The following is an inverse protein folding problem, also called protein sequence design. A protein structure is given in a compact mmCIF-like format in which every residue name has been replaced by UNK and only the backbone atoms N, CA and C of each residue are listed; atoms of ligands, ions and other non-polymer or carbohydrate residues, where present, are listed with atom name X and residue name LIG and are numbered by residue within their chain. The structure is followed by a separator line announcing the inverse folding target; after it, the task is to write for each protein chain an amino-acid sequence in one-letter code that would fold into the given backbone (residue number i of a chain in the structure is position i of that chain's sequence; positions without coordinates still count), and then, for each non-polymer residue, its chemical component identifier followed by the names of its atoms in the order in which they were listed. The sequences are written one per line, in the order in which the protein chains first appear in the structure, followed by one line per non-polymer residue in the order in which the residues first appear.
data_IF_518093766171
#
_entry.id   IF_518093766171
#
_cell.length_a   1.000
_cell.length_b   1.000
_cell.length_c   1.000
_cell.angle_alpha   90.00
_cell.angle_beta   90.00
_cell.angle_gamma   90.00
#
_symmetry.space_group_name_H-M   'P 1'
#
loop_
_entity.id
_entity.type
_entity.pdbx_description
1 polymer ?
#
# COMPACT_ATOMS: atom_id res chain seq x y z
N UNK A 1 6.50 21.28 55.30
CA UNK A 1 7.25 20.47 56.20
C UNK A 1 7.40 19.34 55.65
N UNK A 2 8.35 18.80 55.62
CA UNK A 2 9.15 17.31 55.26
C UNK A 2 9.26 16.51 53.91
N UNK A 3 9.87 16.21 53.05
CA UNK A 3 11.34 15.91 53.13
C UNK A 3 11.46 15.35 52.36
N UNK A 4 12.41 15.78 50.96
CA UNK A 4 13.11 15.15 49.82
C UNK A 4 13.89 13.63 50.97
N UNK A 5 13.58 13.12 49.54
CA UNK A 5 14.71 11.51 49.61
C UNK A 5 15.31 10.94 47.92
N UNK A 6 16.52 11.74 47.69
CA UNK A 6 17.54 10.93 46.74
C UNK A 6 18.22 10.19 47.14
N UNK A 7 17.89 8.99 45.65
CA UNK A 7 19.05 7.44 46.39
C UNK A 7 19.71 7.76 44.57
N UNK A 8 21.20 8.11 44.68
CA UNK A 8 21.69 7.56 43.47
C UNK A 8 22.65 6.60 44.04
N UNK A 9 22.19 5.38 42.51
CA UNK A 9 22.96 4.41 43.06
C UNK A 9 23.93 4.33 41.74
N UNK A 10 25.20 4.32 42.40
CA UNK A 10 26.74 3.99 40.92
C UNK A 10 26.54 2.67 40.85
N UNK A 11 26.69 3.10 39.85
CA UNK A 11 27.53 0.77 39.55
C UNK A 11 28.62 1.46 38.50
N UNK A 12 29.58 0.43 39.21
CA UNK A 12 31.05 0.66 38.64
C UNK A 12 31.33 -1.24 37.11
N UNK A 13 32.06 0.24 36.18
CA UNK A 13 32.82 -0.55 35.05
C UNK A 13 33.49 -1.85 36.29
N UNK A 14 33.83 -2.95 35.57
CA UNK A 14 35.18 -3.92 35.17
C UNK A 14 34.87 -4.16 33.88
N UNK A 15 36.34 -3.72 33.61
CA UNK A 15 37.09 -3.98 32.33
C UNK A 15 37.60 -5.42 32.30
N UNK A 16 37.68 -6.51 31.68
CA UNK A 16 38.79 -7.46 31.66
C UNK A 16 38.97 -8.05 29.85
N UNK A 17 39.96 -7.67 29.74
CA UNK A 17 40.97 -7.88 28.20
C UNK A 17 41.41 -9.16 28.91
N UNK A 18 41.61 -10.42 27.40
CA UNK A 18 42.76 -11.08 27.49
C UNK A 18 42.95 -11.16 26.10
N UNK A 19 44.27 -10.95 25.87
CA UNK A 19 45.08 -11.50 24.98
C UNK A 19 45.73 -12.64 24.64
N UNK A 20 45.64 -13.30 23.49
CA UNK A 20 46.60 -14.77 23.35
C UNK A 20 46.48 -14.40 21.97
N UNK A 21 47.71 -14.45 21.39
CA UNK A 21 48.34 -14.65 19.92
C UNK A 21 49.15 -16.07 19.58
N UNK A 22 49.02 -16.42 18.65
CA UNK A 22 50.06 -16.77 17.68
C UNK A 22 49.87 -18.12 17.07
N UNK A 23 49.79 -19.02 16.23
CA UNK A 23 51.02 -18.89 14.97
C UNK A 23 50.77 -19.92 14.09
N UNK A 24 50.98 -19.40 12.72
CA UNK A 24 51.67 -20.11 11.93
C UNK A 24 51.53 -21.99 11.13
N UNK A 25 50.93 -22.31 10.62
CA UNK A 25 51.82 -23.37 9.69
C UNK A 25 51.30 -23.63 7.93
N UNK A 26 52.39 -23.15 6.94
CA UNK A 26 52.07 -23.31 5.57
C UNK A 26 52.56 -24.59 5.37
N UNK A 27 51.95 -25.28 4.38
CA UNK A 27 52.41 -25.94 3.09
C UNK A 27 51.45 -26.52 2.05
N UNK A 28 52.22 -26.31 0.89
CA UNK A 28 51.88 -26.73 -0.61
C UNK A 28 51.72 -27.86 -0.77
N UNK A 29 50.77 -28.35 -1.98
CA UNK A 29 51.39 -28.93 -2.95
C UNK A 29 50.59 -29.84 -4.26
N UNK A 30 49.99 -29.04 -4.85
CA UNK A 30 50.24 -29.33 -6.31
C UNK A 30 48.66 -30.56 -6.80
N UNK A 31 48.55 -30.62 -7.80
CA UNK A 31 47.95 -31.30 -9.33
C UNK A 31 47.05 -32.15 -9.32
N UNK A 32 46.27 -31.44 -10.14
CA UNK A 32 45.68 -32.17 -11.70
C UNK A 32 45.16 -33.55 -11.47
N UNK A 33 43.83 -33.36 -11.92
CA UNK A 33 43.40 -33.83 -13.23
C UNK A 33 42.05 -33.76 -13.83
N UNK A 34 41.48 -33.23 -14.54
CA UNK A 34 40.25 -33.26 -15.73
C UNK A 34 39.27 -34.03 -15.16
N UNK A 35 38.03 -34.12 -15.42
CA UNK A 35 36.42 -34.55 -15.10
C UNK A 35 35.44 -33.08 -15.81
N UNK A 36 34.99 -32.86 -16.95
CA UNK A 36 34.14 -32.08 -17.71
C UNK A 36 32.69 -32.99 -17.42
N UNK A 37 32.00 -32.14 -17.00
CA UNK A 37 30.74 -32.60 -17.13
C UNK A 37 29.94 -31.18 -16.69
N UNK A 38 29.01 -31.00 -17.82
CA UNK A 38 28.41 -29.67 -17.87
C UNK A 38 27.01 -30.04 -17.34
N UNK A 39 26.76 -29.77 -15.96
CA UNK A 39 25.62 -29.56 -15.32
C UNK A 39 24.89 -28.13 -15.99
N UNK A 40 24.08 -28.11 -16.36
CA UNK A 40 23.33 -26.81 -17.28
C UNK A 40 22.76 -26.33 -15.93
N UNK A 41 23.12 -25.04 -15.31
CA UNK A 41 22.54 -24.08 -14.52
C UNK A 41 20.98 -23.65 -15.40
N UNK A 42 19.99 -23.82 -15.25
CA UNK A 42 18.73 -23.35 -15.69
C UNK A 42 18.58 -22.10 -14.66
N UNK A 43 18.92 -20.99 -16.02
CA UNK A 43 18.60 -19.66 -14.92
C UNK A 43 16.95 -19.24 -15.12
N UNK A 44 16.71 -19.45 -14.30
CA UNK A 44 15.63 -18.82 -13.99
C UNK A 44 15.45 -17.23 -13.39
N UNK A 45 15.84 -16.58 -14.84
CA UNK A 45 15.32 -15.59 -14.62
C UNK A 45 13.70 -15.23 -14.55
N UNK A 46 13.46 -13.85 -13.83
CA UNK A 46 12.40 -13.77 -13.37
C UNK A 46 12.13 -13.14 -14.69
N UNK A 47 11.17 -13.60 -15.68
CA UNK A 47 11.07 -13.06 -16.85
C UNK A 47 10.07 -11.40 -16.64
N UNK A 48 10.51 -10.41 -15.97
CA UNK A 48 10.35 -8.84 -16.23
C UNK A 48 9.66 -8.47 -17.54
N UNK A 49 9.17 -9.05 -18.18
CA UNK A 49 8.47 -8.06 -19.01
C UNK A 49 7.04 -8.74 -19.87
N UNK A 50 6.41 -8.23 -18.58
CA UNK A 50 5.20 -7.96 -19.41
C UNK A 50 4.94 -6.61 -19.33
N UNK A 51 5.66 -6.28 -20.30
CA UNK A 51 5.24 -4.66 -20.52
C UNK A 51 3.81 -4.92 -20.67
N UNK A 52 3.10 -3.49 -19.81
CA UNK A 52 1.70 -3.49 -20.06
C UNK A 52 1.11 -2.66 -20.98
N UNK A 53 0.93 -3.22 -21.61
CA UNK A 53 -0.31 -2.63 -22.77
C UNK A 53 -1.55 -1.85 -21.82
N UNK A 54 -1.44 -0.74 -22.08
CA UNK A 54 -2.38 0.13 -20.88
C UNK A 54 -3.50 -0.68 -20.43
N UNK A 55 -3.82 -1.38 -19.39
CA UNK A 55 -4.85 -1.78 -18.83
C UNK A 55 -5.60 -0.69 -18.03
N UNK A 56 -6.59 -0.31 -19.11
CA UNK A 56 -7.70 0.68 -18.63
C UNK A 56 -8.14 0.01 -17.28
N UNK A 57 -8.08 0.87 -16.05
CA UNK A 57 -9.18 0.12 -14.73
C UNK A 57 -10.26 -0.62 -15.06
N UNK A 58 -10.40 -1.90 -15.56
CA UNK A 58 -11.12 -2.17 -16.23
C UNK A 58 -12.19 -2.69 -14.84
N UNK A 59 -13.29 -2.73 -14.88
CA UNK A 59 -14.46 -2.86 -14.01
C UNK A 59 -14.57 -4.41 -13.82
N UNK A 60 -14.39 -5.26 -12.71
CA UNK A 60 -14.36 -6.53 -12.44
C UNK A 60 -15.82 -7.24 -13.39
N UNK A 61 -16.76 -6.64 -13.38
CA UNK A 61 -17.80 -7.11 -14.28
C UNK A 61 -17.39 -7.68 -15.41
N UNK A 62 -16.71 -7.61 -15.93
CA UNK A 62 -16.11 -8.73 -16.95
C UNK A 62 -15.57 -9.86 -17.08
N UNK A 63 -15.32 -10.16 -15.54
CA UNK A 63 -15.01 -11.70 -15.27
C UNK A 63 -16.32 -12.44 -15.02
N UNK A 64 -16.77 -13.83 -15.52
CA UNK A 64 -17.28 -14.63 -15.74
C UNK A 64 -17.14 -15.29 -14.47
N UNK A 65 -17.77 -15.39 -13.62
CA UNK A 65 -17.70 -15.81 -12.40
C UNK A 65 -19.19 -17.19 -12.32
N UNK A 66 -19.34 -18.19 -12.56
CA UNK A 66 -20.15 -19.07 -12.42
C UNK A 66 -20.16 -20.03 -11.41
N UNK A 67 -19.29 -19.57 -10.17
CA UNK A 67 -19.37 -19.65 -8.92
C UNK A 67 -21.21 -19.66 -8.31
N UNK A 68 -21.67 -20.99 -7.53
CA UNK A 68 -22.75 -21.20 -6.90
C UNK A 68 -22.69 -21.40 -5.49
N UNK A 69 -22.64 -20.02 -4.83
CA UNK A 69 -22.47 -20.28 -4.01
C UNK A 69 -23.50 -21.25 -2.82
N UNK A 70 -22.98 -21.84 -1.30
CA UNK A 70 -23.21 -22.66 -0.88
C UNK A 70 -24.77 -23.18 -0.04
N UNK A 71 -24.29 -21.66 0.63
CA UNK A 71 -25.59 -20.72 1.83
C UNK A 71 -26.02 -20.14 1.20
N UNK A 72 -27.34 -19.66 1.45
CA UNK A 72 -28.75 -18.82 1.54
C UNK A 72 -28.04 -17.20 2.08
N UNK A 73 -27.22 -17.21 3.42
CA UNK A 73 -26.71 -16.07 4.33
C UNK A 73 -25.12 -16.15 4.86
N UNK A 74 -24.70 -15.33 4.63
CA UNK A 74 -23.18 -14.79 4.81
C UNK A 74 -23.02 -13.44 5.74
N UNK A 75 -22.09 -13.60 6.80
CA UNK A 75 -21.56 -12.85 7.31
C UNK A 75 -20.23 -12.77 7.31
N UNK A 76 -19.73 -11.31 6.24
CA UNK A 76 -18.17 -10.67 6.50
C UNK A 76 -18.11 -9.88 6.98
N UNK A 77 -17.02 -9.80 8.16
CA UNK A 77 -16.86 -8.38 8.98
C UNK A 77 -15.39 -8.18 8.25
N UNK A 78 -15.48 -6.82 7.99
CA UNK A 78 -13.89 -6.19 7.33
C UNK A 78 -13.51 -4.82 8.23
N UNK A 79 -12.36 -4.81 8.48
CA UNK A 79 -11.71 -3.37 9.24
C UNK A 79 -10.29 -2.86 8.32
N UNK A 80 -10.36 -1.90 8.26
CA UNK A 80 -9.16 -1.33 7.35
C UNK A 80 -8.43 0.03 8.29
N UNK A 81 -7.35 0.93 8.34
CA UNK A 81 -6.43 1.32 8.41
C UNK A 81 -6.93 2.80 9.68
N UNK A 82 -7.93 2.93 8.53
CA UNK A 82 -8.67 4.35 8.69
C UNK A 82 -9.70 4.43 7.86
N UNK A 83 -10.93 5.55 8.17
CA UNK A 83 -11.72 6.29 7.54
C UNK A 83 -11.15 7.24 6.72
N UNK A 84 -11.67 7.18 5.35
CA UNK A 84 -10.26 7.72 4.35
C UNK A 84 -11.83 7.08 2.95
N UNK A 85 -11.40 8.30 2.03
CA UNK A 85 -12.25 7.97 0.99
C UNK A 85 -11.26 7.13 -0.05
N UNK A 86 -10.32 6.79 0.03
CA UNK A 86 -9.97 5.89 -0.79
C UNK A 86 -10.49 4.22 -0.62
N UNK A 87 -11.13 4.19 0.39
CA UNK A 87 -11.71 2.99 0.67
C UNK A 87 -13.17 3.27 -0.34
N UNK A 88 -14.12 4.09 -0.29
CA UNK A 88 -15.13 4.41 -1.25
C UNK A 88 -14.98 3.48 -2.41
N UNK A 89 -14.35 3.58 -3.25
CA UNK A 89 -14.29 2.84 -4.37
C UNK A 89 -13.81 0.97 -3.98
N UNK A 90 -13.01 0.65 -2.65
CA UNK A 90 -13.31 -0.72 -2.49
C UNK A 90 -14.37 -1.26 -2.00
N UNK A 91 -15.37 -0.22 -1.19
CA UNK A 91 -16.79 -0.79 -0.53
C UNK A 91 -17.47 -0.81 -1.57
N UNK A 92 -17.60 0.45 -3.10
CA UNK A 92 -18.71 0.38 -4.25
C UNK A 92 -18.12 -1.26 -5.17
N UNK A 93 -16.99 -1.55 -5.28
CA UNK A 93 -16.49 -2.90 -5.70
C UNK A 93 -17.35 -3.83 -4.93
N UNK A 94 -16.91 -4.00 -3.89
CA UNK A 94 -17.49 -5.05 -2.34
C UNK A 94 -19.32 -4.64 -2.59
N UNK A 95 -20.05 -3.82 -3.21
CA UNK A 95 -21.30 -3.44 -3.08
C UNK A 95 -21.42 -4.03 -4.22
N UNK A 96 -21.08 -3.87 -5.28
CA UNK A 96 -21.67 -4.69 -6.64
C UNK A 96 -21.57 -6.04 -6.30
N UNK A 97 -20.63 -6.46 -6.32
CA UNK A 97 -20.48 -8.15 -5.56
C UNK A 97 -21.58 -8.86 -4.92
N UNK A 98 -21.80 -8.06 -3.95
CA UNK A 98 -22.95 -7.95 -3.12
C UNK A 98 -24.66 -8.08 -4.15
N UNK A 99 -24.59 -6.88 -4.88
CA UNK A 99 -25.57 -6.41 -5.16
C UNK A 99 -26.14 -7.78 -6.53
N UNK A 100 -25.04 -8.23 -7.04
CA UNK A 100 -24.90 -9.46 -8.03
C UNK A 100 -25.54 -10.92 -7.40
N UNK A 101 -24.92 -10.61 -5.80
CA UNK A 101 -25.41 -12.43 -5.18
C UNK A 101 -27.10 -11.94 -4.54
N UNK A 102 -27.35 -10.74 -4.51
CA UNK A 102 -28.62 -10.50 -4.11
C UNK A 102 -29.90 -11.08 -5.11
N UNK A 103 -29.50 -10.83 -6.38
CA UNK A 103 -30.18 -11.05 -7.60
C UNK A 103 -30.42 -12.94 -7.90
N UNK A 104 -29.17 -13.31 -7.47
CA UNK A 104 -29.59 -14.55 -7.21
C UNK A 104 -30.14 -16.01 -5.66
N UNK A 105 -30.66 -14.22 -5.16
CA UNK A 105 -31.06 -14.80 -3.90
C UNK A 105 -30.26 -15.22 -2.33
N UNK A 106 -29.37 -14.54 -2.54
CA UNK A 106 -27.82 -14.74 -1.83
C UNK A 106 -28.01 -13.41 -0.82
N UNK A 107 -28.12 -13.35 0.48
CA UNK A 107 -27.96 -12.33 1.64
C UNK A 107 -26.37 -12.40 2.06
N UNK A 108 -25.40 -11.65 1.82
CA UNK A 108 -24.19 -10.90 2.45
C UNK A 108 -24.64 -9.43 3.50
N UNK A 109 -24.40 -9.92 4.54
CA UNK A 109 -24.27 -8.95 5.67
C UNK A 109 -22.58 -8.68 5.71
N UNK A 110 -22.85 -7.41 5.57
CA UNK A 110 -21.15 -7.17 4.95
C UNK A 110 -20.79 -5.11 6.42
N UNK A 111 -19.97 -6.02 7.37
CA UNK A 111 -19.72 -5.04 8.32
C UNK A 111 -18.25 -4.74 8.05
N UNK A 112 -18.33 -3.19 7.88
CA UNK A 112 -17.52 -2.06 7.45
C UNK A 112 -16.95 -1.02 8.05
N UNK A 113 -15.84 -1.61 9.17
CA UNK A 113 -15.66 -0.78 10.19
C UNK A 113 -13.95 -0.26 10.26
N UNK A 114 -13.17 0.86 10.80
CA UNK A 114 -12.46 1.59 10.69
C UNK A 114 -12.10 2.42 11.80
N UNK A 115 -11.40 2.35 12.34
CA UNK A 115 -10.57 3.58 13.23
C UNK A 115 -10.65 5.23 12.62
N UNK A 116 -10.97 6.40 13.24
CA UNK A 116 -10.82 7.51 12.73
C UNK A 116 -9.45 7.61 12.26
N UNK A 117 -8.42 7.44 12.96
CA UNK A 117 -7.12 7.71 12.46
C UNK A 117 -6.25 6.52 12.20
N UNK A 118 -5.16 6.60 11.91
CA UNK A 118 -4.44 4.86 12.13
C UNK A 118 -4.06 4.95 13.33
N UNK A 119 -4.48 3.84 13.77
CA UNK A 119 -4.18 2.89 14.98
C UNK A 119 -4.36 1.36 14.78
N UNK A 120 -3.18 0.92 15.11
CA UNK A 120 -2.45 -0.63 15.22
C UNK A 120 -3.33 -1.12 16.03
N UNK A 121 -3.06 -0.35 17.53
CA UNK A 121 -4.08 -1.84 18.58
C UNK A 121 -5.51 -1.27 18.43
N UNK A 122 -5.86 -0.02 18.25
CA UNK A 122 -7.58 0.25 17.66
C UNK A 122 -7.98 -1.03 16.72
N UNK A 123 -7.31 -1.63 15.72
CA UNK A 123 -7.11 -2.62 14.97
C UNK A 123 -7.49 -3.79 15.39
N UNK A 124 -6.58 -4.05 16.38
CA UNK A 124 -6.77 -5.30 16.86
C UNK A 124 -7.14 -5.63 17.96
N UNK A 125 -7.96 -4.31 18.25
CA UNK A 125 -9.36 -4.77 19.30
C UNK A 125 -10.56 -4.70 18.18
N UNK A 126 -10.84 -4.33 16.97
CA UNK A 126 -11.54 -4.48 16.40
C UNK A 126 -11.53 -5.58 15.61
N UNK A 127 -10.37 -6.65 15.60
CA UNK A 127 -10.29 -7.64 15.25
C UNK A 127 -10.68 -8.85 16.19
N UNK A 128 -10.30 -8.84 17.30
CA UNK A 128 -10.55 -9.44 18.16
C UNK A 128 -12.58 -9.13 18.89
N UNK A 129 -12.87 -8.42 18.41
CA UNK A 129 -14.38 -8.03 18.33
C UNK A 129 -14.92 -8.47 17.71
N UNK A 130 -14.40 -8.67 16.12
CA UNK A 130 -15.13 -9.57 15.34
C UNK A 130 -15.12 -10.75 15.89
N UNK A 131 -14.17 -11.32 16.36
CA UNK A 131 -13.84 -12.57 16.69
C UNK A 131 -15.01 -13.62 17.87
N UNK A 132 -15.57 -11.91 18.82
CA UNK A 132 -16.89 -12.36 19.43
C UNK A 132 -18.12 -12.50 18.42
N UNK A 133 -18.18 -11.49 17.56
CA UNK A 133 -19.38 -11.19 16.95
C UNK A 133 -19.63 -12.50 15.68
N UNK A 134 -18.60 -13.90 16.13
CA UNK A 134 -18.44 -14.94 15.36
C UNK A 134 -18.56 -14.75 13.92
N UNK A 135 -18.12 -13.64 12.76
CA UNK A 135 -18.34 -13.72 11.47
C UNK A 135 -18.01 -15.40 10.56
N UNK A 136 -18.85 -14.84 9.49
CA UNK A 136 -18.42 -16.52 8.54
C UNK A 136 -16.98 -16.28 8.21
N UNK A 137 -16.38 -15.00 8.28
CA UNK A 137 -15.09 -14.32 7.97
C UNK A 137 -14.70 -13.51 7.70
N UNK A 138 -13.40 -13.18 8.81
CA UNK A 138 -12.79 -11.40 8.61
C UNK A 138 -11.82 -11.01 7.73
N UNK A 139 -12.03 -9.73 7.27
CA UNK A 139 -11.40 -9.56 6.22
C UNK A 139 -10.40 -7.86 6.78
N UNK A 140 -9.04 -8.08 7.05
CA UNK A 140 -8.30 -6.98 7.38
C UNK A 140 -7.61 -6.12 6.08
N UNK A 141 -7.22 -5.03 5.85
CA UNK A 141 -6.29 -4.45 5.55
C UNK A 141 -5.38 -4.13 6.47
N UNK A 142 -3.80 -4.09 6.65
CA UNK A 142 -3.14 -4.05 7.59
C UNK A 142 -2.48 -2.65 7.54
N UNK A 143 -3.02 -2.45 9.52
CA UNK A 143 -2.26 -0.97 9.98
C UNK A 143 -0.83 -1.09 10.31
N UNK A 144 -0.38 -2.09 10.70
CA UNK A 144 0.82 -2.74 10.96
C UNK A 144 1.26 -4.15 10.88
N UNK A 145 2.06 -4.60 10.68
CA UNK A 145 2.75 -5.92 9.89
C UNK A 145 2.39 -6.61 11.36
N UNK A 146 3.54 -6.51 12.64
CA UNK A 146 3.58 -7.44 13.70
C UNK A 146 2.50 -7.33 14.44
N UNK A 147 2.06 -6.47 14.70
CA UNK A 147 0.72 -6.41 15.79
C UNK A 147 -0.51 -7.22 14.88
N UNK A 148 -0.62 -7.13 13.51
CA UNK A 148 -1.95 -7.60 12.72
C UNK A 148 -1.90 -8.56 12.36
N UNK A 149 -0.48 -9.26 11.85
CA UNK A 149 0.02 -10.74 11.73
C UNK A 149 -0.72 -11.69 13.10
N UNK A 150 -0.37 -11.06 14.33
CA UNK A 150 -0.91 -11.95 15.88
C UNK A 150 -2.07 -12.05 15.79
N UNK A 151 -2.94 -10.70 15.18
CA UNK A 151 -4.51 -10.80 15.53
C UNK A 151 -5.03 -11.80 14.80
N UNK A 152 -4.62 -11.83 13.32
CA UNK A 152 -4.97 -13.01 12.16
C UNK A 152 -4.78 -13.98 12.70
N UNK A 153 -3.41 -14.60 12.87
CA UNK A 153 -3.42 -15.79 13.52
C UNK A 153 -3.96 -16.20 14.84
N UNK A 154 -4.33 -15.29 15.46
CA UNK A 154 -5.75 -15.56 16.90
C UNK A 154 -7.09 -15.92 16.39
N UNK A 155 -7.52 -14.83 14.87
CA UNK A 155 -8.62 -15.67 14.82
C UNK A 155 -8.99 -16.60 13.86
N UNK A 156 -7.89 -17.03 13.18
CA UNK A 156 -8.08 -18.65 12.56
C UNK A 156 -7.50 -19.33 13.59
N UNK A 157 -6.74 -19.28 14.60
CA UNK A 157 -7.05 -20.48 15.80
C UNK A 157 -8.09 -20.52 16.14
N UNK A 158 -9.00 -19.31 16.55
CA UNK A 158 -11.02 -19.45 17.25
C UNK A 158 -11.50 -20.08 15.96
N UNK A 159 -11.23 -20.51 14.65
CA UNK A 159 -11.90 -20.79 13.93
C UNK A 159 -12.44 -19.81 13.01
N UNK A 160 -12.15 -18.91 12.63
CA UNK A 160 -12.93 -17.83 11.64
C UNK A 160 -11.34 -17.68 10.65
N UNK A 161 -11.93 -18.15 9.70
CA UNK A 161 -10.85 -17.81 8.21
C UNK A 161 -10.58 -16.23 8.01
N UNK A 162 -9.57 -16.25 7.65
CA UNK A 162 -9.10 -13.96 7.19
C UNK A 162 -8.93 -14.02 6.03
N UNK A 163 -8.70 -13.00 5.29
CA UNK A 163 -8.37 -12.68 4.42
C UNK A 163 -8.01 -11.58 4.54
N UNK A 164 -6.74 -11.37 3.91
CA UNK A 164 -6.10 -9.88 3.60
C UNK A 164 -6.39 -9.01 2.48
N UNK A 165 -7.04 -7.68 2.61
CA UNK A 165 -6.94 -6.86 1.10
C UNK A 165 -6.29 -5.90 0.85
N UNK A 166 -6.53 -4.93 0.08
CA UNK A 166 -6.54 -3.81 -0.32
C UNK A 166 -4.79 -3.34 -0.23
N UNK A 167 -3.93 -2.46 0.53
CA UNK A 167 -2.67 -2.17 0.16
C UNK A 167 -1.51 -3.42 0.37
N UNK A 168 -1.79 -3.85 1.50
CA UNK A 168 -0.50 -5.14 1.42
C UNK A 168 -1.10 -6.41 1.83
N UNK A 169 -0.27 -7.26 1.68
CA UNK A 169 -0.50 -8.75 2.21
C UNK A 169 0.35 -9.33 3.33
N UNK A 170 -0.11 -10.40 4.35
CA UNK A 170 0.74 -10.62 5.17
C UNK A 170 0.98 -12.18 4.77
N UNK A 171 1.79 -12.78 3.91
CA UNK A 171 2.32 -14.19 3.79
C UNK A 171 2.67 -14.89 4.64
N UNK A 172 3.36 -14.05 6.08
CA UNK A 172 3.71 -14.94 7.47
C UNK A 172 2.54 -15.04 8.32
N UNK A 173 1.49 -14.57 8.12
CA UNK A 173 0.17 -15.03 8.71
C UNK A 173 -0.49 -16.38 8.47
N UNK A 174 -1.25 -16.79 9.56
CA UNK A 174 -2.24 -17.63 8.79
C UNK A 174 -3.47 -17.50 8.18
N UNK A 175 -3.58 -16.38 7.15
CA UNK A 175 -4.47 -15.91 6.24
C UNK A 175 -4.76 -16.83 5.42
N UNK A 176 -6.37 -16.92 4.97
CA UNK A 176 -6.70 -18.08 3.72
C UNK A 176 -6.22 -17.46 2.61
N UNK A 177 -6.58 -16.15 2.26
CA UNK A 177 -6.33 -15.72 0.91
C UNK A 177 -5.90 -13.67 0.47
N UNK A 178 -5.36 -13.37 0.06
CA UNK A 178 -5.30 -12.26 -0.08
C UNK A 178 -5.76 -11.27 -1.84
N UNK A 179 -6.63 -10.39 -1.66
CA UNK A 179 -6.89 -9.27 -2.42
C UNK A 179 -6.73 -8.21 -2.43
N UNK A 180 -5.89 -7.18 -3.10
CA UNK A 180 -5.28 -5.90 -2.71
C UNK A 180 -3.89 -5.79 -4.52
N UNK A 181 -2.79 -4.51 -4.01
CA UNK A 181 -1.56 -4.47 -4.56
C UNK A 181 -0.74 -5.50 -4.15
N UNK A 182 -0.17 -6.21 -5.01
CA UNK A 182 0.77 -6.52 -4.44
C UNK A 182 2.77 -5.71 -4.75
N UNK A 183 2.39 -4.78 -6.12
CA UNK A 183 3.82 -3.93 -6.80
C UNK A 183 3.72 -2.76 -5.84
N UNK A 184 3.55 -2.13 -4.42
CA UNK A 184 3.64 -1.21 -4.43
C UNK A 184 5.24 -0.50 -4.09
N UNK A 185 5.88 -1.29 -4.28
CA UNK A 185 7.44 -0.81 -4.88
C UNK A 185 7.62 -0.61 -6.63
N UNK A 186 7.25 -1.21 -7.23
CA UNK A 186 6.58 -0.83 -8.40
C UNK A 186 5.97 0.36 -8.53
N UNK A 187 5.02 0.73 -7.90
CA UNK A 187 4.34 2.25 -7.81
C UNK A 187 4.84 3.09 -7.36
N UNK A 188 5.86 3.08 -6.28
CA UNK A 188 6.42 3.90 -5.68
C UNK A 188 8.20 4.21 -6.62
N UNK A 189 8.49 3.24 -7.45
CA UNK A 189 9.36 3.52 -8.28
C UNK A 189 8.03 4.31 -9.80
N UNK A 190 7.25 4.03 -10.26
CA UNK A 190 7.01 4.55 -11.42
C UNK A 190 6.66 5.61 -11.08
N UNK A 191 6.18 5.95 -9.77
CA UNK A 191 5.81 7.48 -9.35
C UNK A 191 6.75 8.47 -9.37
N UNK A 192 8.03 7.85 -8.96
CA UNK A 192 9.13 8.69 -8.86
C UNK A 192 9.54 8.85 -10.27
N UNK A 193 10.31 7.74 -11.01
CA UNK A 193 10.22 7.99 -12.40
C UNK A 193 9.33 9.49 -12.97
N UNK A 194 7.86 9.05 -12.75
CA UNK A 194 7.49 10.35 -13.47
C UNK A 194 7.68 11.95 -13.17
N UNK A 195 7.82 11.90 -11.68
CA UNK A 195 8.28 13.08 -11.31
C UNK A 195 9.40 13.62 -11.76
N UNK A 196 10.50 12.64 -11.89
CA UNK A 196 11.98 12.98 -12.00
C UNK A 196 12.29 13.09 -13.28
N UNK A 197 11.56 12.12 -14.46
CA UNK A 197 11.63 12.94 -15.55
C UNK A 197 10.66 14.28 -15.98
N UNK A 198 9.11 14.03 -15.53
CA UNK A 198 9.18 16.21 -15.39
C UNK A 198 9.98 16.90 -15.26
N UNK A 199 10.99 16.83 -14.22
CA UNK A 199 11.69 17.81 -13.75
C UNK A 199 12.88 17.90 -14.60
N UNK A 200 12.78 16.90 -15.27
CA UNK A 200 14.18 16.56 -16.46
C UNK A 200 15.47 16.42 -16.00
N UNK A 201 15.54 15.36 -15.04
CA UNK A 201 16.11 14.27 -14.15
C UNK A 201 17.27 15.21 -13.12
N UNK A 202 16.81 16.16 -13.09
CA UNK A 202 17.33 16.77 -11.72
C UNK A 202 16.75 18.30 -11.33
N UNK A 203 17.28 18.34 -10.23
CA UNK A 203 16.44 19.65 -8.78
C UNK A 203 16.01 18.63 -7.55
N UNK A 204 16.17 19.54 -6.60
CA UNK A 204 15.71 19.22 -5.22
C UNK A 204 14.33 18.86 -5.01
N UNK A 205 14.12 17.56 -4.06
CA UNK A 205 12.97 16.75 -4.19
C UNK A 205 13.11 16.58 -3.05
N UNK A 206 11.44 16.46 -2.11
CA UNK A 206 10.89 16.85 -0.93
C UNK A 206 9.92 15.41 -0.46
N UNK A 207 9.89 14.36 0.31
CA UNK A 207 9.21 13.35 0.28
C UNK A 207 8.15 13.27 1.55
N UNK A 208 6.73 13.08 1.22
CA UNK A 208 5.83 12.76 1.89
C UNK A 208 5.84 11.36 2.23
N UNK A 209 5.73 10.59 3.35
CA UNK A 209 6.15 9.35 3.53
C UNK A 209 5.16 8.28 4.06
N UNK A 210 3.99 9.13 4.55
CA UNK A 210 2.49 8.93 5.18
C UNK A 210 2.96 7.96 6.82
N UNK A 211 2.42 7.15 7.03
CA UNK A 211 2.19 6.24 7.93
C UNK A 211 3.52 5.47 8.53
N UNK A 212 4.15 5.14 9.65
CA UNK A 212 5.38 4.65 9.73
C UNK A 212 4.78 3.33 10.21
N UNK A 213 5.72 2.22 9.32
CA UNK A 213 5.48 0.63 9.71
C UNK A 213 4.01 0.54 8.49
N UNK A 214 3.51 1.04 8.03
CA UNK A 214 2.57 0.56 7.32
C UNK A 214 3.26 0.16 6.50
N UNK A 215 3.06 -1.43 5.72
CA UNK A 215 3.91 -2.28 4.68
C UNK A 215 3.85 -1.57 3.10
N UNK A 216 3.00 -1.03 2.97
CA UNK A 216 2.57 -0.50 1.67
C UNK A 216 3.47 0.93 1.16
N UNK A 217 3.36 1.98 2.60
CA UNK A 217 4.36 2.71 2.41
C UNK A 217 5.69 2.74 2.94
N UNK A 218 6.08 2.00 3.18
CA UNK A 218 7.33 1.71 3.26
C UNK A 218 8.20 0.84 2.19
N UNK A 219 7.30 0.10 0.71
CA UNK A 219 7.71 -0.88 0.30
C UNK A 219 7.48 0.28 -1.21
N UNK A 220 6.63 1.58 -0.87
CA UNK A 220 6.75 2.57 -1.92
C UNK A 220 8.31 3.26 -1.78
N UNK A 221 8.50 3.73 -0.70
CA UNK A 221 9.72 4.35 -0.14
C UNK A 221 10.67 3.49 -0.73
N UNK A 222 11.13 2.18 -0.50
CA UNK A 222 11.89 1.35 -1.33
C UNK A 222 12.12 1.41 -3.03
N UNK A 223 11.11 1.68 -3.71
CA UNK A 223 10.78 2.26 -5.36
C UNK A 223 11.31 3.74 -5.36
N UNK A 224 10.97 4.65 -4.17
CA UNK A 224 11.26 5.71 -4.39
C UNK A 224 13.06 5.54 -4.44
N UNK A 225 13.52 5.44 -3.62
CA UNK A 225 14.80 4.79 -3.18
C UNK A 225 15.52 4.10 -3.87
N UNK A 226 15.21 3.06 -5.11
CA UNK A 226 15.58 2.37 -5.95
C UNK A 226 15.78 3.48 -7.81
N UNK A 227 14.37 3.99 -7.72
CA UNK A 227 14.42 5.66 -8.97
C UNK A 227 15.71 6.38 -8.40
N UNK A 228 15.77 6.84 -7.55
CA UNK A 228 16.85 7.94 -6.99
C UNK A 228 18.35 7.18 -7.71
N UNK A 229 18.61 5.85 -7.42
CA UNK A 229 19.95 5.38 -8.10
C UNK A 229 20.12 5.82 -9.88
N UNK A 230 18.69 6.11 -10.52
CA UNK A 230 19.05 6.06 -12.21
C UNK A 230 19.04 7.28 -12.14
N UNK A 231 18.53 8.20 -10.68
CA UNK A 231 18.83 9.84 -11.11
C UNK A 231 19.66 10.67 -10.25
N UNK A 232 20.85 10.36 -10.66
CA UNK A 232 22.12 10.96 -9.65
C UNK A 232 21.75 12.57 -9.17
N UNK A 233 21.49 13.35 -10.68
CA UNK A 233 21.14 14.68 -10.36
C UNK A 233 19.87 15.17 -9.76
N UNK A 234 19.08 14.40 -8.72
CA UNK A 234 17.85 14.35 -8.06
C UNK A 234 18.59 14.28 -6.55
N UNK A 235 18.59 15.62 -5.83
CA UNK A 235 18.39 15.62 -4.60
C UNK A 235 17.38 15.82 -3.64
N UNK A 236 17.67 14.35 -2.85
CA UNK A 236 16.42 14.68 -1.58
C UNK A 236 16.92 15.25 -0.78
N UNK A 237 16.03 17.06 -0.22
CA UNK A 237 16.33 17.36 0.70
C UNK A 237 15.35 17.25 2.30
N UNK A 238 14.62 16.76 1.64
CA UNK A 238 13.84 16.67 3.51
C UNK A 238 12.58 15.81 3.48
N UNK A 239 12.60 14.68 4.21
CA UNK A 239 11.47 13.48 4.27
C UNK A 239 10.96 13.68 5.76
N UNK A 240 9.36 13.25 5.16
CA UNK A 240 8.42 13.94 6.56
C UNK A 240 7.28 12.79 6.32
N UNK A 241 6.83 12.57 7.67
CA UNK A 241 5.41 11.65 7.53
C UNK A 241 4.50 12.11 8.52
N UNK A 242 3.24 12.22 7.27
CA UNK A 242 2.39 13.33 7.80
C UNK A 242 0.98 12.45 8.03
N UNK A 243 1.19 10.85 8.63
CA UNK A 243 0.10 9.85 9.09
C UNK A 243 -0.77 9.71 8.58
N UNK A 244 -0.51 9.93 7.33
CA UNK A 244 -2.65 10.12 6.07
C UNK A 244 -3.30 11.08 6.55
N UNK A 245 -2.63 12.26 7.21
CA UNK A 245 -3.48 13.37 7.31
C UNK A 245 -3.29 14.76 6.61
N UNK A 246 -4.43 15.32 5.59
CA UNK A 246 -4.13 15.97 4.93
C UNK A 246 -3.78 17.28 5.81
N UNK A 247 -4.20 17.68 6.65
CA UNK A 247 -3.78 19.38 7.14
C UNK A 247 -2.83 18.97 7.39
N UNK A 248 -2.09 18.19 7.75
CA UNK A 248 -0.29 17.99 8.39
C UNK A 248 0.16 17.53 7.15
N UNK A 249 0.14 16.98 6.19
CA UNK A 249 0.80 17.33 4.35
C UNK A 249 0.33 18.69 3.98
N UNK A 250 -0.52 19.72 4.52
CA UNK A 250 -0.34 20.73 4.23
C UNK A 250 0.99 21.59 4.61
N UNK A 251 1.12 21.61 5.80
CA UNK A 251 1.66 22.41 7.00
C UNK A 251 3.20 21.63 6.81
N UNK A 252 3.60 20.59 6.49
CA UNK A 252 4.78 20.07 6.07
C UNK A 252 5.64 20.72 4.92
N UNK A 253 4.41 20.49 3.77
CA UNK A 253 4.32 20.80 2.20
C UNK A 253 5.01 22.56 2.35
N UNK A 254 4.30 23.69 3.13
CA UNK A 254 4.33 24.91 3.11
C UNK A 254 5.45 24.69 4.38
N UNK A 255 6.09 24.05 5.33
CA UNK A 255 7.78 24.12 5.52
C UNK A 255 8.71 23.95 4.77
N UNK A 256 8.47 22.77 3.54
CA UNK A 256 9.29 22.58 2.52
C UNK A 256 9.46 24.42 1.45
N UNK A 257 8.53 24.50 1.34
CA UNK A 257 8.15 25.64 0.57
C UNK A 257 8.99 26.70 1.12
N UNK A 258 9.04 26.91 2.59
CA UNK A 258 10.17 28.20 3.29
C UNK A 258 11.35 27.65 3.47
N UNK A 259 11.42 26.65 3.85
CA UNK A 259 13.22 25.94 4.18
C UNK A 259 13.80 26.16 3.03
N UNK A 260 13.51 25.42 1.21
CA UNK A 260 14.12 25.14 0.25
C UNK A 260 13.35 26.00 -0.87
N UNK A 261 13.95 27.00 -0.87
CA UNK A 261 13.43 27.97 -1.83
C UNK A 261 13.43 27.69 -3.58
N UNK A 262 14.36 26.44 -3.71
CA UNK A 262 14.61 26.52 -4.73
C UNK A 262 14.38 24.81 -5.37
N UNK A 263 13.59 24.21 -3.97
CA UNK A 263 12.73 22.79 -4.45
C UNK A 263 11.69 22.91 -5.74
N UNK A 264 12.13 21.55 -6.23
CA UNK A 264 11.75 21.44 -7.46
C UNK A 264 10.21 20.44 -7.98
N UNK A 265 10.36 19.50 -6.84
CA UNK A 265 9.34 18.57 -6.60
C UNK A 265 9.30 17.81 -5.44
N UNK A 266 7.73 17.56 -5.42
CA UNK A 266 7.02 16.56 -4.10
C UNK A 266 6.76 15.29 -4.33
N UNK A 267 7.69 14.03 -3.79
CA UNK A 267 6.83 12.86 -4.05
C UNK A 267 5.87 12.68 -2.69
N UNK A 268 4.67 12.20 -2.92
CA UNK A 268 3.49 11.61 -2.32
C UNK A 268 3.09 9.80 -2.57
N UNK A 269 3.44 9.55 -1.03
CA UNK A 269 3.34 8.01 -1.40
C UNK A 269 1.92 7.85 -0.97
N UNK A 270 0.66 8.22 -0.22
CA UNK A 270 -0.39 8.21 0.29
C UNK A 270 -1.52 8.73 -0.29
N UNK A 271 -2.89 8.25 -0.50
CA UNK A 271 -4.01 9.02 -1.11
C UNK A 271 -3.91 10.63 -0.11
N UNK A 272 -3.59 10.80 0.87
CA UNK A 272 -4.00 12.56 1.75
C UNK A 272 -2.89 13.07 0.66
N UNK A 273 -1.42 12.64 0.78
CA UNK A 273 -0.26 13.47 0.66
C UNK A 273 -0.53 14.66 -0.53
N UNK A 274 -0.42 14.19 -1.65
CA UNK A 274 -0.84 15.03 -3.17
C UNK A 274 -2.17 16.21 -2.57
N UNK A 275 -2.81 15.65 -2.34
CA UNK A 275 -4.33 16.85 -1.96
C UNK A 275 -3.57 17.66 -1.10
N UNK A 276 -2.84 17.65 0.16
CA UNK A 276 -2.19 18.59 1.09
C UNK A 276 -1.12 19.14 0.31
N UNK A 277 -0.43 18.45 -0.12
CA UNK A 277 0.94 19.39 -1.53
C UNK A 277 0.01 19.86 -2.43
N UNK A 278 -0.41 20.30 -3.33
CA UNK A 278 -1.49 20.16 -4.09
C UNK A 278 -1.88 21.79 -3.59
N UNK A 279 -2.37 21.36 -2.45
CA UNK A 279 -3.30 22.86 -2.03
C UNK A 279 -2.42 23.53 -1.02
N UNK A 280 -0.94 23.53 -0.37
CA UNK A 280 0.18 24.37 -0.14
C UNK A 280 0.91 24.78 -0.98
N UNK A 281 1.00 24.07 -2.43
CA UNK A 281 1.16 24.50 -3.45
C UNK A 281 1.72 25.60 -4.53
N UNK A 282 -0.47 25.18 -4.40
CA UNK A 282 -1.63 26.32 -5.11
C UNK A 282 -1.29 27.38 -4.16
N UNK A 283 -1.81 28.06 -2.90
CA UNK A 283 -1.68 28.66 -2.22
C UNK A 283 -0.63 29.62 -1.59
N UNK A 284 0.66 29.38 -2.01
CA UNK A 284 1.71 29.42 -2.17
C UNK A 284 2.41 29.96 -3.72
N UNK A 285 1.22 30.16 -5.25
CA UNK A 285 1.60 30.66 -6.17
C UNK A 285 2.33 29.51 -6.79
N UNK A 286 2.50 28.56 -6.76
CA UNK A 286 4.34 27.63 -7.25
C UNK A 286 3.42 26.74 -8.33
N UNK A 287 2.11 26.53 -8.37
CA UNK A 287 1.90 25.57 -9.59
C UNK A 287 2.57 25.81 -10.87
N UNK A 288 3.04 24.64 -11.14
CA UNK A 288 3.76 24.56 -12.29
C UNK A 288 5.61 24.97 -12.29
N UNK A 289 5.71 25.42 -10.82
CA UNK A 289 7.43 25.81 -10.62
C UNK A 289 7.49 24.57 -9.19
N UNK A 290 6.90 23.88 -8.60
CA UNK A 290 6.78 22.73 -8.49
C UNK A 290 5.96 21.73 -8.05
N UNK A 291 6.66 20.61 -9.03
CA UNK A 291 5.57 19.37 -9.40
C UNK A 291 5.40 18.42 -8.60
N UNK A 292 4.60 18.14 -8.58
CA UNK A 292 3.70 16.74 -7.57
C UNK A 292 3.65 15.45 -8.03
N UNK A 293 4.38 14.66 -7.74
CA UNK A 293 3.62 13.46 -8.20
C UNK A 293 3.31 12.62 -6.69
N UNK A 294 1.96 11.64 -7.11
CA UNK A 294 1.17 11.84 -6.12
C UNK A 294 0.48 10.26 -6.12
N UNK A 295 0.09 9.31 -4.77
CA UNK A 295 -0.80 8.07 -5.05
C UNK A 295 -2.23 8.55 -5.15
N UNK A 296 -2.82 7.25 -5.80
CA UNK A 296 -4.26 7.53 -5.39
C UNK A 296 -4.96 8.20 -5.87
N UNK A 297 -6.44 8.25 -6.13
CA UNK A 297 -7.48 8.34 -7.28
C UNK A 297 -8.63 9.27 -6.18
N UNK A 298 -8.15 9.62 -4.89
CA UNK A 298 -9.53 10.96 -4.21
C UNK A 298 -9.27 11.67 -5.30
N UNK A 299 -10.97 12.18 -4.98
CA UNK A 299 -11.32 12.86 -6.45
C UNK A 299 -10.38 14.38 -6.61
N UNK A 300 -10.44 15.08 -5.04
CA UNK A 300 -9.36 16.22 -5.25
C UNK A 300 -7.62 16.15 -5.82
N UNK A 301 -7.37 15.11 -6.07
CA UNK A 301 -6.47 14.47 -6.55
C UNK A 301 -6.35 14.49 -8.02
N UNK A 302 -7.63 13.92 -8.04
CA UNK A 302 -7.78 14.15 -10.18
C UNK A 302 -8.39 15.30 -10.60
N UNK A 303 -9.21 16.24 -9.85
CA UNK A 303 -8.85 17.72 -9.92
C UNK A 303 -7.92 18.62 -10.44
N UNK A 304 -6.74 18.04 -9.04
CA UNK A 304 -5.92 19.25 -9.06
C UNK A 304 -4.73 18.54 -10.29
N UNK A 305 -5.19 16.96 -10.66
CA UNK A 305 -4.48 16.64 -12.31
C UNK A 305 -4.72 17.16 -13.47
N UNK A 306 -6.11 17.58 -13.39
CA UNK A 306 -6.58 18.02 -14.43
C UNK A 306 -6.57 19.72 -14.70
N UNK A 307 -6.69 19.99 -13.40
CA UNK A 307 -5.71 21.59 -13.50
C UNK A 307 -4.69 21.71 -13.43
N UNK A 308 -4.05 21.10 -13.33
CA UNK A 308 -2.29 20.41 -14.15
C UNK A 308 -1.32 21.11 -12.72
N UNK A 309 -1.72 21.16 -11.56
CA UNK A 309 -1.50 21.63 -10.26
C UNK A 309 -0.34 20.19 -9.57
N UNK A 310 -0.72 18.94 -10.08
CA UNK A 310 -0.24 17.47 -9.43
C UNK A 310 -0.18 17.34 -11.15
N UNK A 311 1.42 16.72 -11.50
CA UNK A 311 1.92 16.44 -12.35
C UNK A 311 1.45 14.94 -13.09
N UNK A 312 1.39 13.68 -12.32
CA UNK A 312 1.09 12.27 -11.83
C UNK A 312 0.83 12.06 -11.15
N UNK A 313 -0.09 11.25 -10.86
CA UNK A 313 -0.72 10.40 -10.01
C UNK A 313 -0.59 8.75 -10.46
N UNK A 314 -0.42 8.35 -9.25
CA UNK A 314 -0.46 6.19 -9.37
C UNK A 314 -1.53 6.12 -8.54
N UNK A 315 -2.66 5.16 -9.64
CA UNK A 315 -3.59 4.70 -9.51
C UNK A 315 -3.87 3.64 -9.82
N UNK A 316 -4.41 3.26 -8.02
CA UNK A 316 -4.30 1.48 -7.83
C UNK A 316 -5.78 0.96 -8.46
N UNK A 317 -6.34 -0.06 -9.02
CA UNK A 317 -7.92 -0.79 -9.15
C UNK A 317 -8.77 -1.03 -7.80
N UNK A 318 -8.75 -0.36 -7.49
CA UNK A 318 -9.59 -0.26 -5.96
C UNK A 318 -10.99 -0.96 -6.35
N UNK A 319 -11.87 -0.77 -6.66
CA UNK A 319 -12.98 -1.08 -7.75
C UNK A 319 -12.66 -2.43 -7.50
N UNK A 320 -12.10 -3.43 -7.75
CA UNK A 320 -11.40 -4.86 -8.33
C UNK A 320 -11.24 -5.16 -6.70
N UNK A 321 -10.55 -4.83 -5.84
CA UNK A 321 -10.08 -5.12 -4.62
C UNK A 321 -11.37 -5.23 -3.63
N UNK A 322 -12.19 -4.78 -4.09
CA UNK A 322 -13.73 -4.88 -3.15
C UNK A 322 -14.59 -5.81 -3.70
N UNK A 323 -14.58 -5.86 -5.37
CA UNK A 323 -15.53 -6.59 -5.98
C UNK A 323 -15.06 -8.73 -5.45
N UNK A 324 -13.77 -8.21 -5.17
CA UNK A 324 -12.78 -10.03 -5.40
C UNK A 324 -13.09 -10.29 -3.87
N UNK A 325 -12.95 -9.16 -3.33
CA UNK A 325 -12.56 -9.27 -1.82
C UNK A 325 -14.08 -10.47 -1.13
N UNK A 326 -15.34 -9.94 -2.39
CA UNK A 326 -16.65 -10.27 -1.49
C UNK A 326 -16.54 -11.96 -2.48
N UNK A 327 -16.24 -11.83 -3.81
CA UNK A 327 -16.35 -13.23 -4.19
C UNK A 327 -15.66 -14.02 -4.07
N UNK A 328 -14.37 -13.71 -3.54
CA UNK A 328 -13.59 -14.92 -3.30
C UNK A 328 -14.05 -15.01 -1.91
N UNK A 329 -14.60 -14.34 -0.82
CA UNK A 329 -14.45 -14.83 0.49
C UNK A 329 -15.68 -15.48 0.14
N UNK A 330 -16.86 -15.18 -0.25
CA UNK A 330 -17.84 -16.90 -0.10
C UNK A 330 -17.36 -17.80 -0.71
N UNK A 331 -16.42 -17.95 -1.56
CA UNK A 331 -15.27 -19.27 -1.57
C UNK A 331 -14.86 -19.94 -0.61
N UNK A 332 -14.40 -18.65 -0.31
CA UNK A 332 -13.86 -19.78 1.37
C UNK A 332 -14.70 -19.73 2.41
N UNK A 333 -15.50 -19.00 2.90
CA UNK A 333 -16.64 -19.76 3.62
C UNK A 333 -16.98 -20.71 3.19
N UNK A 334 -17.16 -21.12 1.90
CA UNK A 334 -17.98 -22.74 1.60
C UNK A 334 -16.92 -23.39 1.53
N UNK A 335 -15.55 -23.45 1.88
CA UNK A 335 -14.56 -24.47 1.99
C UNK A 335 -14.25 -24.84 0.75
N UNK A 336 -13.88 -24.32 -0.17
CA UNK A 336 -13.17 -24.00 -1.43
C UNK A 336 -11.93 -23.53 -1.47
N UNK A 337 -10.66 -24.49 -1.90
CA UNK A 337 -9.35 -24.13 -1.59
C UNK A 337 -8.77 -23.13 -2.66
N UNK A 338 -8.19 -22.34 -2.51
CA UNK A 338 -7.24 -21.98 -3.46
C UNK A 338 -6.80 -22.55 -4.39
N UNK A 339 -6.90 -22.12 -5.82
CA UNK A 339 -6.19 -23.10 -6.97
C UNK A 339 -6.77 -22.48 -8.19
N UNK A 340 -5.66 -22.69 -9.17
CA UNK A 340 -5.73 -22.19 -10.51
C UNK A 340 -7.01 -22.54 -11.18
N UNK A 341 -7.92 -23.41 -10.65
CA UNK A 341 -9.68 -23.46 -11.19
C UNK A 341 -10.53 -22.96 -10.33
N UNK A 342 -10.52 -22.20 -9.20
CA UNK A 342 -11.35 -21.92 -8.31
C UNK A 342 -11.41 -20.33 -7.84
N UNK A 343 -10.42 -19.97 -7.29
CA UNK A 343 -9.82 -18.45 -6.79
C UNK A 343 -8.45 -18.46 -6.54
N UNK A 344 -7.41 -17.72 -7.08
CA UNK A 344 -6.26 -17.62 -6.68
C UNK A 344 -5.99 -17.04 -5.21
N UNK A 345 -5.36 -17.86 -4.16
CA UNK A 345 -4.83 -17.47 -2.96
C UNK A 345 -4.37 -15.96 -3.24
N UNK A 346 -3.45 -15.24 -4.28
CA UNK A 346 -3.09 -14.16 -4.38
C UNK A 346 -4.13 -13.45 -5.54
N UNK A 347 -5.10 -12.71 -5.21
CA UNK A 347 -5.32 -11.76 -6.25
C UNK A 347 -4.99 -10.39 -6.56
N UNK A 348 -3.99 -10.45 -7.17
CA UNK A 348 -3.29 -9.12 -7.27
C UNK A 348 -4.10 -8.18 -8.40
N UNK A 349 -4.61 -6.81 -8.21
CA UNK A 349 -4.77 -6.21 -8.83
C UNK A 349 -3.48 -5.04 -9.50
N UNK A 350 -4.19 -4.54 -10.67
CA UNK A 350 -2.88 -3.74 -11.06
C UNK A 350 -3.47 -2.15 -10.44
N UNK A 351 -2.21 -1.38 -11.44
CA UNK A 351 -2.23 0.13 -10.82
C UNK A 351 -1.52 0.66 -11.72
N UNK A 352 -1.68 2.10 -12.55
CA UNK A 352 -1.25 2.69 -12.89
C UNK A 352 -0.88 4.15 -13.06
N UNK A 353 0.53 4.74 -13.84
CA UNK A 353 0.88 6.48 -13.58
C UNK A 353 -0.32 6.67 -14.69
N UNK A 354 -1.54 7.75 -14.14
CA UNK A 354 -2.40 8.66 -14.76
C UNK A 354 -1.48 10.27 -14.94
N UNK A 355 -1.87 10.79 -16.32
CA UNK A 355 -1.37 12.28 -16.48
C UNK A 355 -2.42 12.99 -16.66
N UNK A 356 -2.23 13.96 -16.45
CA UNK A 356 -3.57 15.45 -16.86
C UNK A 356 -4.70 15.25 -18.22
N UNK A 357 -3.94 14.60 -19.03
CA UNK A 357 -5.01 14.32 -19.91
C UNK A 357 -6.00 13.29 -19.88
N UNK A 358 -6.22 12.27 -19.29
CA UNK A 358 -6.98 10.97 -18.22
C UNK A 358 -7.36 11.39 -17.07
N UNK A 359 -7.02 12.52 -15.93
CA UNK A 359 -7.93 12.72 -15.13
C UNK A 359 -9.54 12.39 -15.16
N UNK A 360 -9.76 12.97 -16.68
CA UNK A 360 -11.23 13.08 -16.63
C UNK A 360 -11.82 11.99 -16.63
N UNK A 361 -11.10 11.03 -17.23
CA UNK A 361 -11.76 9.64 -17.68
C UNK A 361 -11.75 8.68 -16.41
N UNK A 362 -10.35 9.11 -15.71
CA UNK A 362 -10.59 8.30 -14.67
C UNK A 362 -12.30 8.87 -13.22
N UNK A 363 -11.74 9.90 -13.33
CA UNK A 363 -12.57 10.55 -12.52
C UNK A 363 -14.00 10.10 -12.84
N UNK A 364 -14.32 10.13 -13.92
CA UNK A 364 -15.55 9.40 -14.57
C UNK A 364 -16.12 8.31 -13.99
N UNK A 365 -15.00 7.44 -14.05
CA UNK A 365 -14.92 5.91 -13.97
C UNK A 365 -15.05 5.58 -12.68
N UNK A 366 -14.47 6.10 -11.76
CA UNK A 366 -14.48 5.96 -10.32
C UNK A 366 -15.68 6.86 -9.80
N UNK A 367 -16.21 7.35 -9.90
CA UNK A 367 -17.03 8.53 -9.55
C UNK A 367 -18.34 8.78 -10.10
N UNK A 368 -18.31 8.40 -11.42
CA UNK A 368 -19.15 8.24 -12.12
C UNK A 368 -19.49 9.76 -12.85
N UNK A 369 -20.08 9.87 -14.63
CA UNK A 369 -19.85 10.81 -15.85
C UNK A 369 -20.14 12.38 -14.94
N UNK A 370 -19.01 12.80 -15.27
CA UNK A 370 -19.21 14.69 -14.92
C UNK A 370 -19.00 14.84 -13.40
N UNK A 371 -18.03 13.95 -12.77
CA UNK A 371 -17.36 13.86 -11.69
C UNK A 371 -16.81 15.26 -10.96
N UNK A 372 -16.04 15.87 -12.21
CA UNK A 372 -15.07 16.65 -11.70
C UNK A 372 -15.73 18.03 -12.19
N UNK A 373 -16.96 17.92 -12.93
CA UNK A 373 -17.65 19.14 -13.08
C UNK A 373 -18.26 19.63 -11.93
N UNK A 374 -18.94 18.71 -10.99
CA UNK A 374 -20.11 19.07 -9.82
C UNK A 374 -18.53 19.50 -8.99
N UNK A 375 -17.30 19.67 -9.31
CA UNK A 375 -16.41 20.20 -7.96
C UNK A 375 -16.16 21.98 -7.82
N UNK A 376 -16.43 22.60 -9.72
CA UNK A 376 -16.41 23.90 -9.64
C UNK A 376 -17.53 24.84 -9.17
N UNK A 377 -18.31 24.38 -8.09
CA UNK A 377 -18.94 25.34 -7.82
C UNK A 377 -18.97 25.56 -6.24
#
# INVERSE_FOLDING_TARGET
MKKVLVVVLAVVLVCMSFMGCAQSGSTETAAQTTGNETAAASDNEPDAAQTAGASKLSKASEAEDDYQPKKDFYHIYATYKLIHNWYDAIKTGADAAIAELAEQGITVQFDWEAPVTPDALDQVNRIESAVAKNPDLIAVDISQEDTTTTAINNAVKAGIPVMTFAGSDLPNSERTAFVGNLDNEGDGYALAVALFEAMGGKGKVATLEGTIGAPSHEQRIEGFNRALEEYPEIEVVDRQRDEDLVEKAVQITESYIQKHPDLGGIWCNNASNPVGAAQAVQDAGKSGEILIAGMDHDLRTLSYLDEGVITAAQIQNCYDMGYFLIKNAIKVIDGVEPGDDTYPEIYAVGSQTVYQDEAKEYADLLYGAGALDTQAE
#
